data_IF_311064237730
#
_entry.id   IF_311064237730
#
_cell.length_a   1.000
_cell.length_b   1.000
_cell.length_c   1.000
_cell.angle_alpha   90.00
_cell.angle_beta   90.00
_cell.angle_gamma   90.00
#
_symmetry.space_group_name_H-M   'P 1'
#
loop_
_entity.id
_entity.type
_entity.pdbx_description
1 polymer ?
#
# COMPACT_ATOMS: atom_id res chain seq x y z
N UNK A 1 18.85 65.45 -12.69
CA UNK A 1 17.68 63.69 -12.37
C UNK A 1 18.12 63.37 -11.52
N UNK A 2 17.97 63.11 -10.42
CA UNK A 2 18.66 63.16 -8.84
C UNK A 2 18.47 60.90 -8.56
N UNK A 3 19.89 60.82 -8.28
CA UNK A 3 20.01 59.41 -7.90
C UNK A 3 19.27 58.59 -7.18
N UNK A 4 18.27 59.52 -6.37
CA UNK A 4 17.32 58.69 -5.63
C UNK A 4 16.23 58.41 -5.84
N UNK A 5 15.89 59.16 -7.57
CA UNK A 5 14.86 58.64 -8.20
C UNK A 5 15.22 57.39 -8.50
N UNK A 6 16.13 57.30 -9.23
CA UNK A 6 16.63 56.30 -10.38
C UNK A 6 16.47 54.82 -9.22
N UNK A 7 17.06 54.88 -7.73
CA UNK A 7 17.47 53.79 -7.24
C UNK A 7 15.98 53.57 -7.22
N UNK A 8 14.98 54.60 -6.37
CA UNK A 8 13.77 54.32 -6.31
C UNK A 8 13.13 53.33 -6.94
N UNK A 9 12.82 53.69 -8.48
CA UNK A 9 12.08 53.13 -9.54
C UNK A 9 12.81 52.01 -9.88
N UNK A 10 14.21 51.61 -9.44
CA UNK A 10 15.29 50.19 -9.95
C UNK A 10 14.78 49.08 -8.70
N UNK A 11 14.29 49.49 -7.27
CA UNK A 11 14.14 48.87 -6.38
C UNK A 11 12.79 48.47 -6.44
N UNK A 12 11.08 49.54 -6.83
CA UNK A 12 10.11 49.42 -7.17
C UNK A 12 9.76 48.10 -8.64
N UNK A 13 10.93 48.37 -9.70
CA UNK A 13 10.90 47.43 -10.49
C UNK A 13 11.27 45.66 -9.93
N UNK A 14 12.34 46.15 -8.93
CA UNK A 14 12.63 44.94 -8.75
C UNK A 14 11.81 44.26 -7.81
N UNK A 15 10.85 44.99 -7.10
CA UNK A 15 9.71 44.43 -5.72
C UNK A 15 8.87 43.70 -6.76
N UNK A 16 8.27 44.47 -7.78
CA UNK A 16 7.19 43.89 -8.67
C UNK A 16 7.39 42.95 -9.72
N UNK A 17 8.76 42.55 -9.75
CA UNK A 17 9.20 41.44 -10.66
C UNK A 17 9.26 40.11 -9.58
N UNK A 18 10.01 39.89 -7.96
CA UNK A 18 9.55 39.11 -7.19
C UNK A 18 8.06 38.66 -6.94
N UNK A 19 7.26 39.70 -6.57
CA UNK A 19 5.73 39.50 -6.45
C UNK A 19 4.96 38.59 -7.62
N UNK A 20 5.60 39.32 -8.85
CA UNK A 20 5.26 38.55 -10.22
C UNK A 20 5.34 36.98 -10.17
N UNK A 21 7.09 37.08 -10.03
CA UNK A 21 7.07 35.06 -9.55
C UNK A 21 6.77 34.68 -8.91
N UNK A 22 6.28 35.17 -7.31
CA UNK A 22 5.78 34.39 -6.40
C UNK A 22 4.14 34.37 -6.92
N UNK A 23 3.99 35.00 -7.45
CA UNK A 23 2.03 35.12 -7.91
C UNK A 23 2.06 33.86 -9.01
N UNK A 24 3.21 33.92 -9.72
CA UNK A 24 3.18 33.07 -10.75
C UNK A 24 3.92 31.60 -10.16
N UNK A 25 4.50 31.72 -9.08
CA UNK A 25 4.86 30.06 -8.78
C UNK A 25 3.70 29.66 -7.67
N UNK A 26 2.58 30.65 -7.18
CA UNK A 26 1.43 29.97 -6.51
C UNK A 26 0.47 29.59 -7.13
N UNK A 27 0.39 30.19 -8.51
CA UNK A 27 -0.98 29.75 -9.61
C UNK A 27 0.06 28.25 -10.11
N UNK A 28 0.74 28.39 -10.36
CA UNK A 28 1.37 26.61 -10.89
C UNK A 28 1.26 25.87 -9.72
N UNK A 29 1.85 26.55 -8.68
CA UNK A 29 1.47 25.29 -7.37
C UNK A 29 -0.17 25.41 -7.27
N UNK A 30 -0.87 25.82 -7.30
CA UNK A 30 -2.23 26.03 -7.69
C UNK A 30 -3.02 24.86 -8.39
N UNK A 31 -2.53 25.44 -9.26
CA UNK A 31 -3.36 24.38 -11.15
C UNK A 31 -2.31 22.62 -11.07
N UNK A 32 -1.38 23.38 -10.72
CA UNK A 32 -0.68 21.53 -10.36
C UNK A 32 -1.21 20.39 -9.42
N UNK A 33 -2.28 21.17 -8.72
CA UNK A 33 -3.10 20.30 -7.73
C UNK A 33 -4.10 20.12 -8.28
N UNK A 34 -4.41 20.23 -9.62
CA UNK A 34 -5.77 19.85 -10.18
C UNK A 34 -5.97 18.50 -11.17
N UNK A 35 -6.45 18.06 -10.91
CA UNK A 35 -6.84 16.47 -11.60
C UNK A 35 -6.66 16.71 -12.69
N UNK A 36 -7.02 17.53 -13.79
CA UNK A 36 -6.48 17.42 -15.23
C UNK A 36 -4.88 17.66 -15.49
N UNK A 37 -4.66 18.28 -14.46
CA UNK A 37 -3.03 18.87 -14.58
C UNK A 37 -2.53 17.21 -14.52
N UNK A 38 -2.98 16.34 -13.42
CA UNK A 38 -2.00 15.29 -13.03
C UNK A 38 -2.61 14.47 -14.21
N UNK A 39 -3.65 14.23 -14.56
CA UNK A 39 -3.53 13.05 -15.54
C UNK A 39 -3.35 13.65 -17.14
N UNK A 40 -2.83 14.80 -17.18
CA UNK A 40 -2.35 15.32 -18.66
C UNK A 40 -0.80 14.67 -17.88
N UNK A 41 -0.20 14.97 -16.98
CA UNK A 41 1.28 14.70 -16.68
C UNK A 41 1.23 13.42 -16.85
N UNK A 42 0.16 12.41 -16.49
CA UNK A 42 0.18 10.70 -16.23
C UNK A 42 0.30 10.17 -17.58
N UNK A 43 -0.17 10.94 -18.70
CA UNK A 43 -0.18 10.50 -19.85
C UNK A 43 0.69 10.86 -20.51
N UNK A 44 1.46 12.45 -20.36
CA UNK A 44 3.20 12.15 -20.56
C UNK A 44 4.08 11.45 -20.50
N UNK A 45 3.53 11.00 -18.81
CA UNK A 45 4.90 10.19 -18.52
C UNK A 45 4.70 8.79 -18.56
N UNK A 46 3.47 7.92 -19.16
CA UNK A 46 3.12 6.71 -18.76
C UNK A 46 4.13 6.14 -19.82
N UNK A 47 5.12 4.97 -19.55
CA UNK A 47 6.07 4.45 -20.29
C UNK A 47 7.03 5.11 -20.51
N UNK A 48 7.79 5.92 -19.82
CA UNK A 48 8.98 6.44 -19.52
C UNK A 48 9.36 6.11 -17.86
N UNK A 49 10.52 6.56 -18.58
CA UNK A 49 11.55 7.00 -16.48
C UNK A 49 10.68 7.67 -15.59
N UNK A 50 10.07 8.46 -16.13
CA UNK A 50 9.11 9.49 -15.01
C UNK A 50 8.01 9.26 -14.49
N UNK A 51 7.56 8.37 -15.24
CA UNK A 51 5.91 8.03 -14.40
C UNK A 51 6.19 7.21 -13.39
N UNK A 52 7.08 6.83 -12.41
CA UNK A 52 7.42 6.48 -10.95
C UNK A 52 7.01 7.54 -10.14
N UNK A 53 7.63 8.98 -11.02
CA UNK A 53 7.90 10.24 -10.28
C UNK A 53 6.28 10.42 -10.29
N UNK A 54 5.57 10.83 -11.16
CA UNK A 54 4.55 11.63 -11.81
C UNK A 54 3.89 10.84 -10.67
N UNK A 55 3.82 9.64 -10.84
CA UNK A 55 2.74 8.70 -9.64
C UNK A 55 2.85 8.84 -8.32
N UNK A 56 4.14 9.11 -7.83
CA UNK A 56 4.44 9.55 -6.39
C UNK A 56 3.80 10.73 -6.08
N UNK A 57 3.86 11.91 -7.05
CA UNK A 57 3.44 13.10 -6.69
C UNK A 57 1.98 13.46 -6.73
N UNK A 58 1.60 12.94 -8.27
CA UNK A 58 0.05 12.54 -7.79
C UNK A 58 -0.73 11.95 -6.57
N UNK A 59 -0.18 10.82 -6.18
CA UNK A 59 -0.59 10.26 -4.78
C UNK A 59 0.29 11.30 -3.45
N UNK A 60 0.73 11.76 -3.43
CA UNK A 60 1.19 12.60 -2.54
C UNK A 60 0.22 14.09 -2.37
N UNK A 61 -0.57 13.82 -3.30
CA UNK A 61 -1.64 15.42 -3.71
C UNK A 61 -2.91 14.65 -3.08
N UNK A 62 -3.64 13.71 -4.20
CA UNK A 62 -4.49 13.06 -3.72
C UNK A 62 -5.21 11.54 -3.55
N UNK A 63 -3.95 11.24 -3.13
CA UNK A 63 -4.34 10.30 -2.93
C UNK A 63 -4.80 9.82 -1.16
N UNK A 64 -5.64 8.45 -0.82
CA UNK A 64 -5.49 8.20 0.44
C UNK A 64 -4.87 8.79 1.11
N UNK A 65 -5.54 8.89 2.85
CA UNK A 65 -3.62 9.19 3.67
C UNK A 65 -2.92 8.53 3.95
N UNK A 66 -2.74 7.06 3.94
CA UNK A 66 -1.96 5.88 3.85
C UNK A 66 -1.20 6.30 2.94
N UNK A 67 -1.64 6.24 1.50
CA UNK A 67 -0.88 6.46 0.10
C UNK A 67 -0.53 7.97 0.21
N UNK A 68 -0.96 8.80 0.65
CA UNK A 68 0.26 10.03 0.52
C UNK A 68 1.42 10.18 2.31
N UNK A 69 0.89 9.12 2.86
CA UNK A 69 1.75 9.03 3.71
C UNK A 69 3.25 8.21 3.39
N UNK A 70 2.81 7.00 2.25
CA UNK A 70 4.05 6.65 1.78
C UNK A 70 4.72 7.42 0.80
N UNK A 71 3.43 8.07 -0.21
CA UNK A 71 4.09 8.86 -1.14
C UNK A 71 4.81 9.99 -0.56
N UNK A 72 5.10 10.89 0.70
CA UNK A 72 5.28 11.87 0.88
C UNK A 72 6.70 11.21 1.85
N UNK A 73 6.62 10.22 2.19
CA UNK A 73 8.23 9.16 2.92
C UNK A 73 7.94 9.73 4.53
N UNK A 74 6.61 9.82 4.82
CA UNK A 74 5.60 9.53 6.59
C UNK A 74 5.92 8.00 6.95
N UNK A 75 5.48 7.10 5.61
CA UNK A 75 5.78 5.73 6.15
C UNK A 75 7.08 5.50 5.70
N UNK A 76 8.33 4.70 6.30
CA UNK A 76 9.34 4.15 5.60
C UNK A 76 9.93 2.93 5.62
N UNK A 77 10.59 2.14 5.43
CA UNK A 77 11.82 0.99 5.49
C UNK A 77 12.01 1.13 7.16
N UNK A 78 11.94 0.04 7.63
CA UNK A 78 12.30 0.18 9.18
C UNK A 78 11.79 0.75 9.69
N UNK A 79 10.31 1.27 9.51
CA UNK A 79 9.61 1.85 10.99
C UNK A 79 8.83 0.53 11.39
N UNK A 80 8.46 0.93 13.36
CA UNK A 80 7.83 0.02 13.64
C UNK A 80 6.28 -0.01 13.02
N UNK A 81 5.81 -1.11 12.87
CA UNK A 81 4.32 -1.34 12.03
C UNK A 81 3.07 -0.95 13.36
N UNK A 82 3.53 -1.04 14.66
CA UNK A 82 2.53 -0.29 15.86
C UNK A 82 2.12 1.08 15.55
N UNK A 83 3.19 1.90 15.13
CA UNK A 83 3.49 3.39 14.82
C UNK A 83 2.52 3.32 13.97
N UNK A 84 2.61 2.83 12.37
CA UNK A 84 2.01 2.99 11.12
C UNK A 84 0.43 2.52 11.47
N UNK A 85 0.30 1.48 12.51
CA UNK A 85 -1.14 1.11 12.84
C UNK A 85 -2.24 2.74 13.35
N UNK A 86 -1.13 3.13 14.15
CA UNK A 86 -1.72 4.02 15.27
C UNK A 86 -2.17 4.96 14.44
N UNK A 87 -1.60 5.96 13.44
CA UNK A 87 -1.01 6.72 12.84
C UNK A 87 -1.98 6.62 11.53
N UNK A 88 -2.20 5.49 11.05
CA UNK A 88 -2.73 5.31 9.90
C UNK A 88 -3.72 4.51 9.25
N UNK A 89 -4.37 3.39 10.49
CA UNK A 89 -5.13 2.59 10.47
C UNK A 89 -6.62 2.91 10.43
N UNK A 90 -7.62 2.26 10.24
CA UNK A 90 -7.41 0.64 10.08
C UNK A 90 -6.89 0.57 8.35
N UNK A 91 -6.33 -0.83 8.78
CA UNK A 91 -5.74 -2.07 7.98
C UNK A 91 -6.72 -3.18 7.74
N UNK A 92 -6.20 -3.62 6.64
CA UNK A 92 -7.07 -4.96 6.63
C UNK A 92 -5.32 -5.84 6.41
N UNK A 93 -5.14 -6.61 7.95
CA UNK A 93 -4.42 -7.34 8.11
C UNK A 93 -4.00 -8.54 7.53
N UNK A 94 -3.05 -9.32 7.03
CA UNK A 94 -3.08 -10.72 6.66
C UNK A 94 -2.10 -11.27 6.99
N UNK A 95 -1.65 -11.94 7.59
CA UNK A 95 -0.60 -13.27 7.92
C UNK A 95 -0.23 -14.34 7.13
N UNK A 96 0.99 -13.96 6.60
CA UNK A 96 1.81 -15.29 5.69
C UNK A 96 2.89 -15.38 6.23
N UNK A 97 3.23 -16.53 7.52
CA UNK A 97 4.48 -17.22 7.90
C UNK A 97 4.88 -16.21 8.96
N UNK A 98 5.83 -15.82 8.73
CA UNK A 98 6.77 -14.34 9.44
C UNK A 98 6.31 -12.78 8.65
N UNK A 99 5.48 -12.95 8.07
CA UNK A 99 5.19 -11.81 7.14
C UNK A 99 3.80 -11.42 7.73
N UNK A 100 3.74 -10.28 7.74
CA UNK A 100 1.89 -9.57 8.01
C UNK A 100 2.10 -8.41 6.38
N UNK A 101 1.12 -8.54 5.59
CA UNK A 101 0.61 -7.81 4.76
C UNK A 101 -0.60 -6.46 5.12
N UNK A 102 0.28 -5.48 5.24
CA UNK A 102 -1.40 -4.37 5.44
C UNK A 102 -1.92 -3.84 4.01
N UNK A 103 -3.03 -3.94 4.12
CA UNK A 103 -3.86 -3.73 2.85
C UNK A 103 -4.70 -2.79 2.93
N UNK A 104 -5.35 -1.73 1.90
CA UNK A 104 -6.26 -1.24 2.10
C UNK A 104 -7.66 -2.11 3.00
N UNK A 105 -8.49 -1.30 3.91
CA UNK A 105 -9.17 -1.93 4.55
C UNK A 105 -10.41 -1.80 3.19
N UNK A 106 -11.58 -2.85 3.30
CA UNK A 106 -12.15 -3.79 2.45
C UNK A 106 -13.12 -2.41 2.01
N UNK A 107 -12.98 -2.44 0.52
CA UNK A 107 -13.77 -1.56 -0.32
C UNK A 107 -14.31 -2.56 -1.71
N UNK A 108 -15.30 -2.05 -1.63
CA UNK A 108 -16.13 -3.30 -2.58
C UNK A 108 -15.61 -2.75 -4.05
N UNK A 109 -15.10 -3.41 -5.01
CA UNK A 109 -14.55 -3.28 -6.41
C UNK A 109 -13.15 -2.43 -6.12
N UNK A 110 -12.03 -2.54 -5.84
CA UNK A 110 -11.26 -1.21 -5.66
C UNK A 110 -10.17 -2.15 -7.09
N UNK A 111 -10.22 -1.26 -8.34
CA UNK A 111 -9.26 -1.44 -9.37
C UNK A 111 -7.57 -0.85 -9.10
N UNK A 112 -7.41 -0.26 -7.19
CA UNK A 112 -6.36 -0.14 -7.00
C UNK A 112 -6.43 -0.12 -5.79
N UNK A 113 -4.84 -0.34 -4.93
CA UNK A 113 -4.38 -0.64 -3.93
C UNK A 113 -3.12 -0.40 -3.33
N UNK A 114 -2.94 -0.10 -2.21
CA UNK A 114 -1.65 -0.64 -1.59
C UNK A 114 -1.29 -1.58 -0.96
N UNK A 115 -0.15 -2.37 -0.85
CA UNK A 115 0.25 -3.50 0.05
C UNK A 115 1.81 -2.77 0.56
N UNK A 116 1.69 -2.87 1.94
CA UNK A 116 3.12 -2.86 3.02
C UNK A 116 2.91 -3.83 3.38
N UNK A 117 4.42 -4.46 3.22
CA UNK A 117 4.73 -5.71 3.77
C UNK A 117 5.98 -5.69 5.01
N UNK A 118 5.26 -6.57 6.13
CA UNK A 118 5.89 -6.48 7.10
C UNK A 118 6.50 -7.55 8.20
N UNK A 119 7.83 -7.10 8.66
CA UNK A 119 8.60 -8.56 8.71
C UNK A 119 9.26 -7.80 10.24
N UNK A 120 9.55 -9.06 11.05
CA UNK A 120 9.98 -8.99 12.62
C UNK A 120 9.77 -7.43 12.99
N UNK A 121 7.78 -7.47 12.95
CA UNK A 121 7.28 -5.96 13.94
C UNK A 121 7.80 -4.92 12.67
N UNK A 122 8.39 -4.67 11.85
CA UNK A 122 9.57 -3.44 11.08
C UNK A 122 8.94 -3.43 9.99
N UNK A 123 8.25 -2.31 9.07
CA UNK A 123 7.77 -1.80 7.81
C UNK A 123 9.24 -2.04 6.63
N UNK A 124 8.89 -3.41 5.94
CA UNK A 124 10.13 -3.74 4.67
C UNK A 124 9.66 -3.47 3.49
N UNK A 125 8.52 -3.28 3.17
CA UNK A 125 8.10 -2.94 1.41
C UNK A 125 7.11 -2.24 1.56
N UNK A 126 6.54 -1.74 0.56
CA UNK A 126 5.39 -0.52 0.31
C UNK A 126 5.21 -0.61 -1.38
N UNK A 127 4.18 -1.31 -2.06
CA UNK A 127 3.77 -0.97 -3.00
C UNK A 127 2.38 -0.90 -3.43
N UNK A 128 1.93 0.19 -4.40
CA UNK A 128 0.95 0.42 -4.89
C UNK A 128 0.90 -0.43 -5.98
N UNK A 129 -0.81 -0.26 -6.63
CA UNK A 129 -0.90 -1.59 -7.63
C UNK A 129 -2.28 -0.70 -8.42
N UNK A 130 -2.35 -0.76 -9.23
CA UNK A 130 -3.75 -0.76 -10.17
C UNK A 130 -3.64 -2.06 -10.98
N UNK A 131 -4.85 -2.15 -11.57
CA UNK A 131 -4.92 -3.43 -12.36
C UNK A 131 -4.49 -3.06 -13.69
N UNK A 132 -3.42 -1.97 -14.29
CA UNK A 132 -2.63 -1.29 -15.48
C UNK A 132 -1.26 -1.10 -14.70
N UNK A 133 -0.87 -1.07 -13.73
CA UNK A 133 -0.15 -0.40 -13.24
C UNK A 133 1.08 -1.15 -11.97
N UNK A 134 1.83 -1.35 -11.57
CA UNK A 134 2.45 -1.51 -10.09
C UNK A 134 3.66 -0.14 -9.94
N UNK A 135 3.85 0.34 -8.62
CA UNK A 135 4.82 1.29 -8.35
C UNK A 135 5.33 0.86 -7.21
N UNK A 136 6.51 0.69 -6.87
CA UNK A 136 7.71 0.58 -5.80
C UNK A 136 7.54 1.48 -4.96
N UNK A 137 7.37 1.75 -3.80
CA UNK A 137 8.52 3.02 -3.00
C UNK A 137 9.03 2.84 -2.74
N UNK A 138 9.77 1.77 -1.64
CA UNK A 138 10.86 0.84 -1.30
C UNK A 138 10.83 -0.68 -1.36
N UNK A 139 11.52 -1.04 -1.36
CA UNK A 139 11.52 -2.51 -0.71
C UNK A 139 13.05 -3.25 -0.31
N UNK A 140 13.14 -3.48 0.46
CA UNK A 140 14.21 -4.03 1.44
C UNK A 140 14.09 -5.69 1.68
N UNK A 141 13.02 -5.92 1.34
CA UNK A 141 13.16 -7.61 1.08
C UNK A 141 14.30 -7.93 0.17
N UNK A 142 14.92 -9.16 0.62
CA UNK A 142 15.72 -9.85 -0.88
C UNK A 142 14.25 -10.97 -1.59
N UNK A 143 15.29 -10.83 -2.92
CA UNK A 143 14.42 -11.27 -4.28
C UNK A 143 13.90 -12.95 -3.80
N UNK A 144 14.53 -13.84 -2.43
CA UNK A 144 14.03 -14.58 -2.05
C UNK A 144 12.83 -14.53 -1.39
N UNK A 145 13.04 -13.23 -0.36
CA UNK A 145 11.77 -13.09 0.31
C UNK A 145 10.47 -13.01 0.00
N UNK A 146 10.70 -11.73 -1.37
CA UNK A 146 9.86 -10.86 -2.35
C UNK A 146 9.10 -12.87 -3.11
N UNK A 147 9.62 -13.53 -3.26
CA UNK A 147 8.87 -14.44 -3.85
C UNK A 147 8.15 -15.24 -3.29
N UNK A 148 8.73 -15.31 -1.65
CA UNK A 148 8.28 -16.29 -1.00
C UNK A 148 7.06 -15.48 -0.43
N UNK A 149 7.06 -14.62 -0.31
CA UNK A 149 5.96 -13.40 0.39
C UNK A 149 4.77 -13.61 -1.20
N UNK A 150 5.09 -13.71 -2.12
CA UNK A 150 4.05 -13.59 -3.20
C UNK A 150 3.87 -15.20 -3.02
N UNK A 151 4.36 -16.22 -3.23
CA UNK A 151 3.56 -17.57 -3.23
C UNK A 151 3.03 -17.98 -2.05
N UNK A 152 3.45 -17.38 -1.02
CA UNK A 152 2.28 -17.62 0.53
C UNK A 152 1.09 -16.64 0.17
N UNK A 153 0.75 -15.60 -0.45
CA UNK A 153 -0.08 -15.16 -0.81
C UNK A 153 -1.14 -15.85 -1.84
N UNK A 154 -0.98 -15.77 -3.09
CA UNK A 154 -0.90 -17.24 -3.67
C UNK A 154 -1.57 -18.39 -3.48
N UNK A 155 -0.98 -18.85 -2.57
CA UNK A 155 -1.28 -20.13 -1.71
C UNK A 155 -3.19 -19.53 -0.91
N UNK A 156 -2.64 -18.54 -0.16
CA UNK A 156 -3.68 -18.31 0.63
C UNK A 156 -4.96 -17.97 -0.07
N UNK A 157 -4.84 -17.10 -1.21
CA UNK A 157 -5.99 -16.90 -2.68
C UNK A 157 -6.36 -18.27 -2.99
N UNK A 158 -5.53 -19.01 -3.30
CA UNK A 158 -6.34 -19.99 -3.76
C UNK A 158 -7.08 -21.02 -2.74
N UNK A 159 -6.43 -21.48 -1.71
CA UNK A 159 -7.34 -21.58 -0.22
C UNK A 159 -8.71 -20.98 0.13
N UNK A 160 -8.41 -19.48 -0.49
CA UNK A 160 -10.24 -18.54 0.24
C UNK A 160 -11.25 -19.33 -1.19
N UNK A 161 -9.93 -19.39 -2.45
CA UNK A 161 -11.20 -19.26 -3.52
C UNK A 161 -12.03 -20.82 -3.14
N UNK A 162 -11.04 -21.69 -3.21
CA UNK A 162 -11.39 -23.15 -3.30
C UNK A 162 -12.23 -23.31 -1.79
N UNK A 163 -12.51 -22.24 -0.70
CA UNK A 163 -12.78 -22.49 0.74
C UNK A 163 -14.33 -22.19 0.13
N UNK A 164 -14.54 -20.93 -0.72
CA UNK A 164 -15.32 -20.15 -1.09
C UNK A 164 -16.26 -21.39 -2.20
N UNK A 165 -15.63 -21.87 -3.17
CA UNK A 165 -16.27 -22.63 -4.30
C UNK A 165 -17.23 -23.90 -3.56
N UNK A 166 -15.86 -24.61 -2.44
CA UNK A 166 -16.53 -25.38 -1.26
C UNK A 166 -17.58 -25.19 -0.44
N UNK A 167 -18.12 -23.97 0.07
CA UNK A 167 -19.23 -23.05 0.78
C UNK A 167 -20.78 -23.24 0.08
N UNK A 168 -20.16 -22.92 -1.85
CA UNK A 168 -21.10 -22.35 -2.07
C UNK A 168 -21.24 -23.99 -2.78
N UNK A 169 -20.55 -25.18 -2.99
CA UNK A 169 -21.19 -26.15 -3.21
C UNK A 169 -22.50 -26.84 -2.02
N UNK A 170 -21.85 -26.47 -1.17
CA UNK A 170 -22.36 -26.47 0.43
C UNK A 170 -24.02 -26.35 0.25
N UNK A 171 -23.80 -25.14 -0.12
CA UNK A 171 -25.42 -24.23 0.43
C UNK A 171 -26.22 -24.47 -1.11
N UNK A 172 -25.95 -24.26 -2.29
CA UNK A 172 -26.55 -24.83 -3.48
C UNK A 172 -26.84 -26.19 -3.43
N UNK A 173 -26.25 -27.31 -2.72
CA UNK A 173 -26.34 -28.30 -2.88
C UNK A 173 -26.05 -28.70 -4.40
N UNK A 174 -26.31 -30.23 -5.09
CA UNK A 174 -25.61 -31.02 -6.16
C UNK A 174 -26.34 -30.48 -7.18
N UNK A 175 -26.90 -29.37 -7.31
CA UNK A 175 -28.00 -28.56 -8.32
C UNK A 175 -26.90 -27.57 -9.21
N UNK A 176 -25.87 -26.90 -8.74
CA UNK A 176 -25.52 -25.56 -9.05
C UNK A 176 -24.54 -25.55 -10.33
N UNK A 177 -23.88 -26.31 -10.70
CA UNK A 177 -23.36 -26.29 -11.89
C UNK A 177 -23.18 -27.90 -12.46
N UNK A 178 -22.97 -27.96 -14.30
CA UNK A 178 -22.83 -29.23 -14.65
C UNK A 178 -21.11 -29.43 -14.85
N UNK A 179 -21.07 -31.14 -14.21
CA UNK A 179 -19.90 -31.63 -14.93
C UNK A 179 -18.58 -31.93 -13.54
N UNK A 180 -19.00 -33.29 -12.63
CA UNK A 180 -18.50 -33.11 -11.42
C UNK A 180 -16.65 -33.78 -11.54
N UNK A 181 -16.52 -34.03 -12.73
CA UNK A 181 -15.05 -34.19 -13.01
C UNK A 181 -13.96 -33.31 -13.07
N UNK A 182 -14.14 -32.09 -12.65
CA UNK A 182 -13.49 -30.88 -12.75
C UNK A 182 -12.78 -30.72 -11.12
N UNK A 183 -13.05 -31.01 -10.06
CA UNK A 183 -13.38 -30.59 -8.76
C UNK A 183 -12.18 -31.83 -7.89
N UNK A 184 -10.84 -31.50 -8.08
CA UNK A 184 -9.54 -32.48 -7.43
C UNK A 184 -9.86 -32.65 -6.20
N UNK A 185 -10.25 -33.49 -5.36
CA UNK A 185 -10.70 -33.37 -3.41
C UNK A 185 -9.37 -32.72 -3.01
N UNK A 186 -9.99 -32.17 -1.93
CA UNK A 186 -8.75 -31.82 -1.00
C UNK A 186 -7.94 -32.69 -0.67
N UNK A 187 -6.30 -32.42 -0.88
CA UNK A 187 -5.26 -33.07 -0.03
C UNK A 187 -5.04 -32.99 1.57
N UNK A 188 -5.79 -34.23 2.54
CA UNK A 188 -6.01 -33.74 3.51
C UNK A 188 -4.56 -33.44 4.29
N UNK A 189 -3.36 -34.07 3.49
CA UNK A 189 -2.32 -33.63 4.25
C UNK A 189 -1.35 -31.90 4.38
N UNK A 190 -2.20 -31.41 2.93
CA UNK A 190 -1.42 -30.25 2.67
C UNK A 190 -2.24 -29.07 3.60
N UNK A 191 -3.89 -29.52 3.80
CA UNK A 191 -4.63 -28.86 5.04
C UNK A 191 -4.03 -29.02 6.27
N UNK A 192 -3.92 -30.15 6.65
CA UNK A 192 -3.21 -30.10 8.18
C UNK A 192 -1.73 -29.42 8.48
N UNK A 193 -1.17 -29.48 7.65
CA UNK A 193 0.03 -28.56 7.34
C UNK A 193 -0.05 -26.59 7.56
N UNK A 194 -1.31 -26.25 6.80
CA UNK A 194 -1.49 -24.90 6.92
C UNK A 194 -2.15 -24.87 7.94
N UNK A 195 -3.07 -25.86 8.74
CA UNK A 195 -4.12 -25.63 10.14
C UNK A 195 -2.64 -25.34 10.93
N UNK A 196 -2.05 -25.93 10.87
CA UNK A 196 -0.50 -26.44 12.11
C UNK A 196 0.30 -25.15 12.44
N UNK A 197 0.39 -24.69 11.08
CA UNK A 197 1.20 -23.10 10.23
C UNK A 197 0.64 -21.97 11.21
N UNK A 198 -0.93 -21.92 11.45
CA UNK A 198 -1.28 -20.87 11.36
C UNK A 198 -1.96 -21.09 13.23
N UNK A 199 -1.62 -22.30 13.47
CA UNK A 199 -2.11 -22.20 15.12
C UNK A 199 -0.70 -21.81 16.11
N UNK A 200 0.33 -22.37 15.59
CA UNK A 200 1.82 -21.92 15.98
C UNK A 200 1.93 -20.54 16.36
N UNK A 201 1.84 -19.57 15.73
CA UNK A 201 1.69 -18.21 15.94
C UNK A 201 0.58 -17.70 17.40
N UNK A 202 0.17 -18.45 18.02
CA UNK A 202 -0.82 -17.88 18.96
C UNK A 202 -1.10 -19.11 20.39
N UNK A 203 0.13 -19.65 20.72
CA UNK A 203 0.15 -20.71 21.96
C UNK A 203 1.54 -19.74 22.91
N UNK A 204 1.37 -18.58 23.15
CA UNK A 204 2.58 -18.12 24.32
C UNK A 204 1.72 -19.01 25.81
N UNK A 205 2.72 -19.85 26.39
CA UNK A 205 1.89 -21.02 27.68
C UNK A 205 2.24 -19.77 29.04
N UNK A 206 0.87 -19.06 29.12
CA UNK A 206 0.25 -18.72 30.20
C UNK A 206 1.31 -19.59 31.58
N UNK A 207 2.09 -19.00 31.88
CA UNK A 207 2.92 -19.68 33.20
C UNK A 207 1.87 -19.15 34.24
N UNK A 208 0.87 -19.47 35.22
CA UNK A 208 0.24 -19.38 36.34
C UNK A 208 1.01 -19.00 37.25
N UNK A 209 0.92 -17.88 37.77
CA UNK A 209 1.83 -17.24 38.80
C UNK A 209 1.05 -18.20 39.98
N UNK A 210 1.64 -18.90 40.48
CA UNK A 210 1.47 -19.40 41.84
C UNK A 210 1.39 -18.45 43.14
N UNK A 211 0.56 -18.03 44.11
CA UNK A 211 0.36 -17.04 45.05
C UNK A 211 0.70 -18.34 46.08
N UNK A 212 1.76 -17.43 47.21
CA UNK A 212 2.21 -17.90 48.47
C UNK A 212 3.33 -18.62 48.04
N UNK A 213 4.42 -18.53 49.27
CA UNK A 213 4.85 -17.98 50.53
C UNK A 213 6.36 -17.17 50.91
N UNK A 214 6.01 -16.13 51.13
CA UNK A 214 6.92 -15.74 52.21
C UNK A 214 6.72 -14.03 52.17
#
# INVERSE_FOLDING_TARGET
MSLLSTVKSWLQRRRKRLIGCLLIGVLFYGLARTSPVIDFAWQQARGTTWEPTVIKWAMSIHGPPVERAIARGKIFEGQPVEEVIAHYGPFRTTALAEYTLLNPPERNGSFEGYQIVVKDGHVRSAHWWTCVAQLEFFNSLSREEEREVNELYEQRQRFLRDARQLTRLALVGSWAYPDPLTIQPPDPLRDARMAVAGLGAYIEPQVPHSPHDD
#
